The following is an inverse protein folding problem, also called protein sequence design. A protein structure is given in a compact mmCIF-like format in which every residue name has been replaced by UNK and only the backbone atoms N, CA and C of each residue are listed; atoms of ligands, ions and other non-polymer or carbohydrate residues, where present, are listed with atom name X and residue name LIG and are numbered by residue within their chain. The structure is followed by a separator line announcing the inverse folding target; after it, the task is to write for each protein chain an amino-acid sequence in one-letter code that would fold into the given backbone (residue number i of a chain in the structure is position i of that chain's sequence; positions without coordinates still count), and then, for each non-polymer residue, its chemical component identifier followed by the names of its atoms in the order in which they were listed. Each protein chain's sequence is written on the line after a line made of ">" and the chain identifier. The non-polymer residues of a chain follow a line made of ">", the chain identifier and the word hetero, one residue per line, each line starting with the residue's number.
data_IF_171765547978
#
_entry.id   IF_171765547978
#
_cell.length_a   1.000
_cell.length_b   1.000
_cell.length_c   1.000
_cell.angle_alpha   90.00
_cell.angle_beta   90.00
_cell.angle_gamma   90.00
#
_symmetry.space_group_name_H-M   'P 1'
#
loop_
_entity.id
_entity.type
_entity.pdbx_description
1 polymer ?
#
# COMPACT_ATOMS: atom_id res chain seq x y z
N UNK A 1 16.20 42.03 -2.09
CA UNK A 1 15.72 42.56 -3.08
C UNK A 1 15.54 41.18 -4.57
N UNK A 2 13.75 41.85 -4.55
CA UNK A 2 13.29 40.72 -5.27
C UNK A 2 13.55 39.91 -6.26
N UNK A 3 12.83 38.01 -6.17
CA UNK A 3 13.04 37.47 -7.39
C UNK A 3 12.04 37.83 -8.16
N UNK A 4 11.79 38.28 -9.70
CA UNK A 4 10.89 38.23 -10.26
C UNK A 4 10.09 37.14 -10.83
N UNK A 5 9.14 36.84 -10.48
CA UNK A 5 7.50 35.58 -10.91
C UNK A 5 7.28 36.13 -11.95
N UNK A 6 6.71 35.04 -12.84
CA UNK A 6 5.63 34.73 -13.49
C UNK A 6 6.11 35.06 -14.96
N UNK A 7 5.62 34.29 -15.74
CA UNK A 7 5.00 34.15 -17.05
C UNK A 7 4.72 32.70 -17.70
N UNK A 8 4.04 32.12 -16.81
CA UNK A 8 3.49 31.03 -17.83
C UNK A 8 2.39 31.12 -17.77
N UNK A 9 1.35 31.22 -20.08
CA UNK A 9 0.25 31.28 -20.14
C UNK A 9 -0.79 30.54 -19.66
N UNK A 10 -1.99 31.09 -18.68
CA UNK A 10 -3.07 30.84 -18.48
C UNK A 10 -4.07 29.51 -19.42
N UNK A 11 -4.14 28.56 -19.15
CA UNK A 11 -4.79 28.16 -20.14
C UNK A 11 -6.73 28.74 -20.45
N UNK A 12 -6.49 28.09 -21.44
CA UNK A 12 -8.17 29.25 -22.22
C UNK A 12 -9.34 28.38 -20.96
N UNK A 13 -10.15 29.38 -20.77
CA UNK A 13 -11.54 29.14 -20.48
C UNK A 13 -12.14 27.92 -21.43
N UNK A 14 -12.36 27.14 -21.78
CA UNK A 14 -13.00 25.78 -22.39
C UNK A 14 -14.88 26.53 -21.96
N UNK A 15 -15.63 27.37 -23.06
CA UNK A 15 -16.71 27.44 -23.12
C UNK A 15 -17.62 25.90 -23.05
N UNK A 16 -18.52 25.80 -22.83
CA UNK A 16 -19.75 23.98 -23.08
C UNK A 16 -19.93 23.91 -24.30
N UNK A 17 -19.48 22.28 -24.73
CA UNK A 17 -20.12 21.68 -25.33
C UNK A 17 -20.38 20.39 -25.18
N UNK A 18 -22.13 20.90 -24.72
CA UNK A 18 -23.31 19.81 -24.25
C UNK A 18 -22.86 18.47 -25.37
N UNK A 19 -22.57 17.18 -24.87
CA UNK A 19 -22.95 16.01 -25.15
C UNK A 19 -22.71 14.73 -24.67
N UNK A 20 -23.77 14.16 -23.98
CA UNK A 20 -24.38 13.56 -23.19
C UNK A 20 -23.03 12.19 -22.61
N UNK A 21 -22.43 12.11 -21.60
CA UNK A 21 -21.84 11.31 -21.01
C UNK A 21 -22.07 11.62 -19.16
N UNK A 22 -23.38 11.47 -18.70
CA UNK A 22 -23.97 11.37 -17.12
C UNK A 22 -22.51 10.60 -16.65
N UNK A 23 -21.28 10.96 -15.87
CA UNK A 23 -20.72 10.87 -15.02
C UNK A 23 -20.96 11.20 -13.56
N UNK A 24 -22.26 10.84 -13.36
CA UNK A 24 -22.52 11.34 -11.81
C UNK A 24 -21.44 10.80 -10.67
N UNK A 25 -20.75 11.45 -10.79
CA UNK A 25 -19.71 11.42 -9.01
C UNK A 25 -20.81 11.97 -8.03
N UNK A 26 -20.44 11.49 -7.09
CA UNK A 26 -20.70 12.09 -5.73
C UNK A 26 -22.59 12.16 -5.58
N UNK A 27 -22.61 11.71 -4.31
CA UNK A 27 -23.54 11.39 -3.39
C UNK A 27 -24.83 9.77 -2.98
N UNK A 28 -23.86 9.22 -2.37
CA UNK A 28 -24.94 8.77 -1.73
C UNK A 28 -23.95 7.20 -0.94
N UNK A 29 -22.95 7.23 -0.05
CA UNK A 29 -22.47 6.20 0.50
C UNK A 29 -23.41 5.92 1.19
N UNK A 30 -24.86 4.44 0.14
CA UNK A 30 -26.05 4.17 1.00
C UNK A 30 -25.02 2.85 0.94
N UNK A 31 -24.88 2.11 2.28
CA UNK A 31 -24.32 1.22 2.76
C UNK A 31 -24.98 0.23 2.67
N UNK A 32 -24.31 -1.08 1.11
CA UNK A 32 -24.93 -2.08 1.05
C UNK A 32 -24.31 -3.22 1.93
N UNK A 33 -25.37 -3.51 2.52
CA UNK A 33 -25.15 -4.75 3.68
C UNK A 33 -25.72 -5.64 2.88
N UNK A 34 -24.20 -6.55 1.89
CA UNK A 34 -24.18 -7.70 1.24
C UNK A 34 -23.16 -8.13 2.13
N UNK A 35 -23.24 -9.35 2.99
CA UNK A 35 -22.79 -9.89 4.02
C UNK A 35 -21.99 -11.14 3.02
N UNK A 36 -22.25 -11.45 1.97
CA UNK A 36 -21.23 -11.85 0.58
C UNK A 36 -20.02 -10.97 0.31
N UNK A 37 -20.10 -9.83 0.57
CA UNK A 37 -18.38 -9.15 -0.39
C UNK A 37 -17.66 -8.91 1.12
N UNK A 38 -18.19 -8.98 2.38
CA UNK A 38 -17.33 -8.65 3.52
C UNK A 38 -15.71 -9.50 3.55
N UNK A 39 -16.09 -10.68 3.15
CA UNK A 39 -15.01 -11.77 3.06
C UNK A 39 -13.68 -11.78 1.92
N UNK A 40 -14.42 -11.15 1.34
CA UNK A 40 -13.23 -10.89 -0.45
C UNK A 40 -12.83 -9.78 -0.11
N UNK A 41 -12.93 -8.67 0.18
CA UNK A 41 -12.56 -7.05 0.08
C UNK A 41 -12.08 -6.73 1.44
N UNK A 42 -10.88 -7.08 1.76
CA UNK A 42 -9.89 -6.71 3.19
C UNK A 42 -9.24 -5.03 3.17
N UNK A 43 -10.20 -4.44 2.30
CA UNK A 43 -9.62 -2.81 1.62
C UNK A 43 -10.95 -1.61 1.80
N UNK A 44 -11.77 -2.22 2.60
CA UNK A 44 -12.76 -0.86 2.11
C UNK A 44 -12.13 0.05 3.29
N UNK A 45 -11.79 1.21 2.63
CA UNK A 45 -10.93 2.23 3.41
C UNK A 45 -11.64 2.74 5.18
N UNK A 46 -10.90 2.15 5.78
CA UNK A 46 -12.09 2.24 7.17
C UNK A 46 -11.35 3.14 7.94
N UNK A 47 -12.01 3.74 8.60
CA UNK A 47 -12.04 4.68 9.62
C UNK A 47 -10.52 4.67 11.25
N UNK A 48 -9.95 4.64 10.58
CA UNK A 48 -9.01 4.04 12.04
C UNK A 48 -8.89 5.65 13.12
N UNK A 49 -8.83 5.11 14.33
CA UNK A 49 -8.74 6.10 15.20
C UNK A 49 -7.53 7.04 15.25
N UNK A 50 -6.23 6.21 14.70
CA UNK A 50 -5.13 6.46 15.09
C UNK A 50 -4.20 7.64 14.17
N UNK A 51 -4.06 8.97 14.62
CA UNK A 51 -3.57 9.58 13.92
C UNK A 51 -2.45 9.60 14.20
N UNK A 52 -1.62 9.44 13.07
CA UNK A 52 -0.02 9.44 13.08
C UNK A 52 0.64 11.20 13.19
N UNK A 53 1.82 10.86 14.60
CA UNK A 53 2.35 12.66 14.70
C UNK A 53 2.47 13.33 13.51
N UNK A 54 2.54 14.49 13.69
CA UNK A 54 2.89 15.28 12.46
C UNK A 54 4.53 15.19 12.48
N UNK A 55 5.25 14.67 12.91
CA UNK A 55 6.70 14.56 13.20
C UNK A 55 6.94 13.18 12.26
N UNK A 56 6.24 12.57 12.22
CA UNK A 56 6.23 11.56 11.25
C UNK A 56 5.71 11.15 9.95
N UNK A 57 4.83 12.31 10.09
CA UNK A 57 4.55 12.38 8.83
C UNK A 57 5.53 13.29 7.95
N UNK A 58 6.55 14.37 8.46
CA UNK A 58 6.91 15.03 7.86
C UNK A 58 8.58 13.87 7.92
N UNK A 59 9.04 13.17 8.37
CA UNK A 59 9.70 12.03 8.58
C UNK A 59 9.62 11.08 7.26
N UNK A 60 8.07 10.98 6.81
CA UNK A 60 7.92 9.91 5.59
C UNK A 60 7.86 10.82 4.78
N UNK A 61 7.49 11.80 4.33
CA UNK A 61 7.45 12.88 3.49
C UNK A 61 9.03 12.81 2.89
N UNK A 62 9.57 13.49 3.57
CA UNK A 62 11.06 13.47 3.40
C UNK A 62 11.83 11.99 2.80
N UNK A 63 11.64 10.95 3.43
CA UNK A 63 12.39 9.67 3.12
C UNK A 63 11.61 8.77 1.42
N UNK A 64 10.04 9.34 1.57
CA UNK A 64 9.56 8.95 0.26
C UNK A 64 10.16 9.96 -0.54
N UNK A 65 10.52 11.29 -0.53
CA UNK A 65 11.27 12.12 -1.40
C UNK A 65 12.65 11.74 -1.77
N UNK A 66 13.50 11.48 -0.71
CA UNK A 66 14.84 10.68 -0.85
C UNK A 66 14.94 9.78 0.44
N UNK A 67 15.24 8.67 -0.14
CA UNK A 67 15.41 7.46 0.34
C UNK A 67 16.30 7.35 0.96
N UNK A 68 17.50 8.02 0.93
CA UNK A 68 19.32 8.37 1.10
C UNK A 68 19.22 9.02 2.05
N UNK A 69 18.42 9.42 2.63
CA UNK A 69 18.75 10.65 3.62
C UNK A 69 19.10 10.29 5.13
N UNK A 70 19.93 10.65 5.51
CA UNK A 70 20.96 9.89 6.94
C UNK A 70 19.68 10.86 7.92
N UNK A 71 19.72 10.03 9.13
CA UNK A 71 19.17 10.06 10.17
C UNK A 71 19.38 11.57 10.37
N UNK A 72 20.63 12.44 10.23
CA UNK A 72 20.83 13.70 11.02
C UNK A 72 20.60 14.59 10.13
N UNK A 73 20.16 14.34 9.01
CA UNK A 73 19.35 15.16 7.84
C UNK A 73 17.75 15.74 8.34
N UNK A 74 17.64 14.46 8.30
CA UNK A 74 16.12 14.43 9.08
C UNK A 74 16.10 14.93 10.35
N UNK A 75 16.97 14.79 10.98
CA UNK A 75 16.69 15.38 12.24
C UNK A 75 16.89 16.68 12.82
N UNK A 76 17.93 17.59 11.75
CA UNK A 76 17.98 18.67 11.58
C UNK A 76 16.74 19.42 11.26
N UNK A 77 16.10 18.74 10.26
CA UNK A 77 14.78 19.87 9.39
C UNK A 77 13.61 19.33 10.06
N UNK A 78 13.25 18.22 11.23
CA UNK A 78 12.43 18.10 11.57
C UNK A 78 12.46 18.26 13.15
N UNK A 79 13.44 19.24 13.48
CA UNK A 79 13.87 19.32 14.82
C UNK A 79 14.06 18.80 16.57
N UNK A 80 13.96 17.02 15.81
CA UNK A 80 14.41 16.25 17.21
C UNK A 80 15.66 15.69 16.69
N UNK A 81 16.02 15.01 17.92
CA UNK A 81 17.43 14.47 17.70
C UNK A 81 17.27 13.21 16.72
N UNK A 82 18.26 13.01 16.52
CA UNK A 82 18.77 11.86 15.43
C UNK A 82 18.49 10.66 16.20
N UNK A 83 18.55 10.04 17.67
CA UNK A 83 18.05 9.45 18.28
C UNK A 83 16.69 8.63 18.25
N UNK A 84 15.92 9.97 18.20
CA UNK A 84 14.71 10.10 18.26
C UNK A 84 14.07 9.75 16.54
N UNK A 85 14.73 10.41 15.82
CA UNK A 85 14.43 9.91 14.56
C UNK A 85 14.83 8.78 13.97
N UNK A 86 15.44 7.95 14.23
CA UNK A 86 16.22 6.37 14.66
C UNK A 86 14.78 5.59 15.21
N UNK A 87 14.81 6.10 16.06
CA UNK A 87 13.69 5.42 17.30
C UNK A 87 11.88 5.21 16.45
N UNK A 88 12.16 6.71 15.58
CA UNK A 88 10.62 6.41 14.99
C UNK A 88 10.12 6.18 13.72
N UNK A 89 11.79 6.20 12.78
CA UNK A 89 11.67 5.36 11.72
C UNK A 89 11.02 4.12 11.96
N UNK A 90 12.28 2.83 13.00
CA UNK A 90 11.91 1.95 13.28
C UNK A 90 10.73 1.37 13.69
N UNK A 91 9.78 2.30 14.50
CA UNK A 91 8.68 2.38 14.95
C UNK A 91 7.56 1.82 13.53
N UNK A 92 7.72 2.87 12.45
CA UNK A 92 7.19 3.12 11.10
C UNK A 92 7.30 1.80 10.26
N UNK A 93 8.68 1.16 10.33
CA UNK A 93 8.97 0.20 9.71
C UNK A 93 8.30 -1.09 10.18
N UNK A 94 8.24 -1.28 11.43
CA UNK A 94 8.26 -2.66 12.43
C UNK A 94 6.10 -2.53 12.22
N UNK A 95 5.49 -1.56 12.01
CA UNK A 95 4.60 -1.14 11.84
C UNK A 95 4.23 -1.61 10.08
N UNK A 96 4.85 -1.56 9.57
CA UNK A 96 4.75 -1.95 8.21
C UNK A 96 4.25 -0.56 7.29
N UNK A 97 4.25 0.70 8.01
CA UNK A 97 3.88 1.86 7.23
C UNK A 97 4.80 2.11 5.94
N UNK A 98 6.44 1.65 6.42
CA UNK A 98 7.65 1.69 5.60
C UNK A 98 7.45 0.52 5.13
N UNK A 99 7.19 0.00 4.08
CA UNK A 99 7.42 -1.17 3.56
C UNK A 99 8.76 -1.64 2.91
N UNK A 100 9.57 -0.65 2.99
CA UNK A 100 10.88 -1.06 2.63
C UNK A 100 11.88 0.50 1.84
N UNK A 101 12.56 0.03 0.94
CA UNK A 101 13.47 1.02 0.61
C UNK A 101 14.11 0.48 -0.74
N UNK A 102 14.17 0.96 -1.61
CA UNK A 102 14.68 0.43 -2.89
C UNK A 102 14.43 1.63 -3.79
N UNK A 103 15.44 1.12 -5.01
CA UNK A 103 15.82 1.60 -6.09
C UNK A 103 14.33 2.05 -7.17
N UNK A 104 13.88 3.32 -7.22
CA UNK A 104 12.74 3.47 -8.32
C UNK A 104 13.27 3.30 -9.77
N UNK A 105 13.66 1.95 -10.42
CA UNK A 105 14.02 1.50 -11.57
C UNK A 105 12.89 1.88 -12.73
N UNK A 106 13.35 2.75 -13.79
CA UNK A 106 12.30 3.08 -15.01
C UNK A 106 12.49 1.89 -15.79
N UNK A 107 11.64 0.75 -15.61
CA UNK A 107 11.52 -0.26 -16.64
C UNK A 107 11.96 -0.16 -18.09
N UNK A 108 11.30 0.65 -18.93
CA UNK A 108 11.49 1.83 -20.10
C UNK A 108 12.69 2.18 -20.15
N UNK A 109 13.38 2.28 -19.40
CA UNK A 109 14.96 3.11 -19.72
C UNK A 109 16.06 1.73 -19.69
N UNK A 110 15.50 0.72 -19.52
CA UNK A 110 16.00 -0.77 -19.84
C UNK A 110 15.68 -1.64 -20.64
N UNK A 111 15.09 -1.24 -21.42
CA UNK A 111 14.36 -2.03 -22.60
C UNK A 111 13.40 -2.65 -22.19
N UNK A 112 12.90 -2.76 -20.85
CA UNK A 112 11.81 -3.78 -20.19
C UNK A 112 10.55 -2.81 -21.41
N UNK A 113 9.16 -4.32 -21.61
CA UNK A 113 7.95 -3.21 -21.57
C UNK A 113 7.00 -3.40 -20.20
N UNK A 114 5.84 -2.35 -20.49
CA UNK A 114 4.95 -2.43 -19.20
C UNK A 114 3.34 -2.95 -19.89
N UNK A 115 2.70 -3.64 -19.60
CA UNK A 115 1.29 -3.59 -19.86
C UNK A 115 0.79 -4.05 -18.64
N UNK A 116 -0.80 -3.39 -18.77
CA UNK A 116 -1.65 -3.94 -18.27
C UNK A 116 -2.38 -5.11 -18.47
N UNK A 117 -3.21 -5.53 -17.63
CA UNK A 117 -4.21 -6.99 -18.02
C UNK A 117 -5.36 -6.96 -17.02
N UNK A 118 -6.38 -6.69 -17.65
CA UNK A 118 -7.40 -7.32 -17.20
C UNK A 118 -8.56 -8.03 -17.08
N UNK A 119 -8.58 -8.79 -16.38
CA UNK A 119 -9.39 -10.30 -16.51
C UNK A 119 -10.32 -10.17 -15.43
N UNK A 120 -11.41 -11.07 -16.30
CA UNK A 120 -12.99 -10.82 -16.01
C UNK A 120 -12.65 -12.21 -15.02
N UNK A 121 -13.54 -12.39 -14.24
CA UNK A 121 -13.90 -13.60 -14.11
C UNK A 121 -15.14 -13.39 -12.69
N UNK A 122 -15.73 -15.37 -12.58
CA UNK A 122 -16.60 -14.77 -11.61
C UNK A 122 -16.59 -14.58 -10.36
N UNK A 123 -17.24 -14.02 -9.67
CA UNK A 123 -17.13 -13.50 -7.84
C UNK A 123 -16.51 -14.64 -7.36
N UNK A 124 -17.13 -15.74 -7.32
CA UNK A 124 -16.49 -16.98 -7.04
C UNK A 124 -14.70 -17.35 -6.49
N UNK A 125 -14.34 -16.90 -8.07
CA UNK A 125 -12.93 -16.97 -9.09
C UNK A 125 -12.36 -16.18 -8.28
N UNK A 126 -12.55 -14.90 -7.88
CA UNK A 126 -11.60 -13.57 -7.90
C UNK A 126 -10.15 -14.16 -6.93
N UNK A 127 -10.59 -14.65 -5.99
CA UNK A 127 -9.59 -15.28 -4.81
C UNK A 127 -8.30 -16.18 -5.80
N UNK A 128 -8.95 -17.36 -6.31
CA UNK A 128 -8.00 -17.81 -6.95
C UNK A 128 -7.09 -17.40 -8.21
N UNK A 129 -8.34 -16.95 -8.69
CA UNK A 129 -7.38 -15.50 -9.94
C UNK A 129 -6.59 -14.74 -9.80
N UNK A 130 -6.23 -14.08 -8.23
CA UNK A 130 -5.38 -13.41 -7.77
C UNK A 130 -4.40 -14.01 -6.89
N UNK A 131 -4.31 -14.64 -6.79
CA UNK A 131 -3.27 -15.68 -6.33
C UNK A 131 -2.60 -15.95 -7.41
N UNK A 132 -3.09 -16.60 -8.33
CA UNK A 132 -2.61 -17.58 -9.25
C UNK A 132 -1.43 -16.52 -9.84
N UNK A 133 -2.31 -14.74 -10.61
CA UNK A 133 -1.73 -13.89 -11.18
C UNK A 133 -0.54 -13.02 -9.77
N UNK A 134 -0.68 -13.48 -9.07
CA UNK A 134 0.30 -13.04 -7.35
C UNK A 134 1.87 -13.73 -7.70
N UNK A 135 1.60 -15.00 -8.10
CA UNK A 135 2.78 -15.64 -8.21
C UNK A 135 3.85 -15.72 -9.68
N UNK A 136 3.55 -15.31 -10.34
CA UNK A 136 3.81 -14.70 -11.45
C UNK A 136 5.05 -13.85 -11.46
N UNK A 137 6.39 -14.33 -12.10
CA UNK A 137 7.52 -13.24 -12.02
C UNK A 137 7.42 -12.47 -12.54
N UNK A 138 6.52 -12.22 -13.60
CA UNK A 138 6.48 -10.83 -14.77
C UNK A 138 5.01 -9.94 -13.66
N UNK A 139 4.30 -10.54 -13.40
CA UNK A 139 3.28 -9.87 -12.28
C UNK A 139 3.96 -8.39 -11.32
N UNK A 140 3.75 -7.51 -11.47
CA UNK A 140 4.27 -6.21 -10.80
C UNK A 140 2.81 -6.39 -9.37
N UNK A 141 1.95 -5.90 -10.19
CA UNK A 141 0.82 -5.84 -8.86
C UNK A 141 -0.25 -5.94 -9.73
N UNK A 142 -1.16 -6.98 -8.21
CA UNK A 142 -2.76 -7.45 -8.79
C UNK A 142 -3.72 -6.68 -8.07
N UNK A 143 -4.66 -6.21 -8.39
CA UNK A 143 -5.80 -5.40 -8.09
C UNK A 143 -6.68 -5.90 -8.47
N UNK A 144 -7.71 -6.35 -6.90
CA UNK A 144 -8.98 -7.05 -6.87
C UNK A 144 -10.36 -5.88 -7.22
N UNK A 145 -10.79 -5.50 -8.06
CA UNK A 145 -11.72 -3.97 -8.39
C UNK A 145 -13.02 -5.04 -8.00
N UNK A 146 -14.12 -4.31 -7.63
CA UNK A 146 -15.58 -4.24 -7.57
C UNK A 146 -16.44 -4.16 -9.10
N UNK A 147 -16.85 -5.54 -9.22
CA UNK A 147 -17.50 -6.06 -10.47
C UNK A 147 -16.95 -7.25 -11.13
N UNK A 148 -15.74 -8.10 -10.06
CA UNK A 148 -15.50 -9.51 -10.46
C UNK A 148 -14.16 -9.29 -11.72
N UNK A 149 -13.76 -8.31 -11.57
CA UNK A 149 -12.18 -7.87 -12.54
C UNK A 149 -10.83 -7.80 -11.79
N UNK A 150 -10.09 -8.65 -11.70
CA UNK A 150 -8.59 -8.34 -11.74
C UNK A 150 -7.93 -7.38 -12.63
N UNK A 151 -7.34 -6.43 -12.16
CA UNK A 151 -6.01 -5.39 -12.95
C UNK A 151 -4.57 -6.13 -12.30
N UNK A 152 -4.34 -6.63 -13.44
CA UNK A 152 -2.59 -7.05 -13.13
C UNK A 152 -1.97 -5.57 -13.78
N UNK A 153 -0.42 -5.26 -13.26
CA UNK A 153 0.29 -4.51 -13.96
C UNK A 153 1.60 -5.57 -14.31
N UNK A 154 2.15 -5.65 -15.40
CA UNK A 154 2.89 -6.45 -16.32
C UNK A 154 4.44 -5.91 -16.78
N UNK A 155 5.47 -6.21 -16.19
CA UNK A 155 6.82 -5.43 -16.85
C UNK A 155 7.52 -7.34 -17.35
N UNK A 156 7.96 -6.92 -18.95
CA UNK A 156 8.76 -8.19 -19.84
C UNK A 156 10.25 -7.65 -20.17
N UNK A 157 10.69 -8.11 -19.88
CA UNK A 157 12.46 -8.02 -20.65
C UNK A 157 12.69 -7.69 -21.76
N UNK A 158 11.83 -8.81 -22.47
CA UNK A 158 11.46 -9.03 -24.19
C UNK A 158 9.76 -9.16 -24.50
N UNK A 159 9.85 -9.10 -25.65
CA UNK A 159 8.30 -9.71 -26.16
C UNK A 159 7.91 -10.79 -26.09
N UNK A 160 9.43 -12.06 -26.22
CA UNK A 160 9.11 -13.35 -26.41
C UNK A 160 8.39 -13.97 -25.19
N UNK A 161 8.76 -13.31 -24.01
CA UNK A 161 8.09 -13.41 -22.50
C UNK A 161 6.81 -13.28 -22.63
N UNK A 162 6.16 -12.30 -23.31
CA UNK A 162 4.64 -12.06 -23.21
C UNK A 162 4.02 -13.26 -24.04
N UNK A 163 4.69 -13.60 -25.02
CA UNK A 163 3.95 -15.50 -25.54
C UNK A 163 3.46 -16.34 -24.12
N UNK A 164 4.85 -16.30 -23.41
CA UNK A 164 4.78 -17.65 -23.12
C UNK A 164 3.49 -17.55 -21.57
N UNK A 165 3.86 -16.14 -21.03
CA UNK A 165 3.01 -15.46 -20.22
C UNK A 165 1.48 -15.80 -20.80
N UNK A 166 1.32 -15.41 -22.56
CA UNK A 166 -0.58 -15.73 -22.77
C UNK A 166 -0.51 -17.11 -23.21
N UNK A 167 0.32 -17.96 -22.96
CA UNK A 167 -0.12 -19.38 -23.23
C UNK A 167 0.08 -19.77 -22.36
N UNK A 168 0.28 -19.53 -20.73
CA UNK A 168 -0.20 -19.59 -19.60
C UNK A 168 -1.45 -19.41 -18.93
N UNK A 169 -1.74 -18.16 -18.80
CA UNK A 169 -3.16 -17.16 -19.03
C UNK A 169 -4.11 -17.98 -19.43
N UNK A 170 -3.96 -18.42 -20.90
CA UNK A 170 -5.32 -19.28 -21.49
C UNK A 170 -5.49 -20.56 -20.88
N UNK A 171 -4.56 -21.12 -20.29
CA UNK A 171 -4.63 -22.35 -19.74
C UNK A 171 -5.75 -22.24 -18.14
N UNK A 172 -5.78 -21.27 -17.71
CA UNK A 172 -6.48 -20.67 -16.58
C UNK A 172 -7.85 -21.01 -16.84
N UNK A 173 -8.46 -21.74 -16.42
CA UNK A 173 -10.17 -22.43 -16.57
C UNK A 173 -11.10 -21.38 -15.93
N UNK A 174 -10.19 -20.19 -14.87
CA UNK A 174 -11.08 -19.64 -13.86
C UNK A 174 -11.19 -18.38 -14.77
N UNK A 175 -10.76 -17.83 -15.75
CA UNK A 175 -10.60 -16.89 -16.69
C UNK A 175 -11.55 -16.89 -17.27
N UNK A 176 -12.93 -15.95 -17.55
CA UNK A 176 -13.94 -16.17 -18.91
C UNK A 176 -13.49 -14.91 -19.79
N UNK A 177 -12.47 -13.89 -19.79
CA UNK A 177 -11.95 -13.25 -21.00
C UNK A 177 -10.67 -12.39 -20.09
N UNK A 178 -10.36 -11.60 -20.49
CA UNK A 178 -9.16 -11.23 -20.35
C UNK A 178 -8.81 -9.88 -21.65
N UNK A 179 -7.96 -8.77 -21.32
CA UNK A 179 -7.64 -8.17 -22.34
C UNK A 179 -6.41 -7.65 -21.65
N UNK A 180 -5.62 -7.12 -22.73
CA UNK A 180 -3.84 -6.82 -22.37
C UNK A 180 -3.93 -5.72 -23.18
N UNK A 181 -3.24 -4.60 -22.34
CA UNK A 181 -3.03 -3.24 -23.12
C UNK A 181 -1.39 -3.15 -22.71
N UNK A 182 -0.66 -2.89 -23.72
CA UNK A 182 0.32 -2.17 -23.80
C UNK A 182 0.56 -0.68 -23.60
N UNK A 183 1.74 -0.67 -22.26
CA UNK A 183 1.77 0.84 -22.51
C UNK A 183 2.66 1.63 -23.57
N UNK A 184 2.14 2.44 -24.34
CA UNK A 184 3.44 2.81 -25.41
C UNK A 184 3.77 4.26 -24.63
N UNK A 185 3.55 4.78 -23.46
CA UNK A 185 4.14 6.20 -22.53
C UNK A 185 3.59 6.21 -21.32
N UNK A 186 4.27 6.19 -20.05
CA UNK A 186 3.58 6.76 -18.66
C UNK A 186 4.13 8.65 -18.82
N UNK A 187 2.81 8.79 -18.37
CA UNK A 187 2.95 10.63 -18.63
C UNK A 187 3.16 11.07 -17.61
N UNK A 188 2.65 10.08 -16.08
CA UNK A 188 3.35 10.99 -14.84
C UNK A 188 3.26 9.65 -14.12
N UNK A 189 4.56 9.21 -12.99
CA UNK A 189 4.75 8.53 -11.85
C UNK A 189 5.11 9.11 -10.76
N UNK A 190 4.86 8.65 -9.52
CA UNK A 190 4.42 9.12 -8.31
C UNK A 190 4.48 8.12 -7.34
N UNK A 191 5.13 8.19 -5.91
CA UNK A 191 4.98 7.51 -4.87
C UNK A 191 3.46 7.24 -4.64
N UNK A 192 3.16 5.66 -4.83
CA UNK A 192 1.85 5.73 -4.57
C UNK A 192 1.20 6.61 -3.27
N UNK A 193 1.85 6.42 -2.19
CA UNK A 193 1.28 6.88 -1.27
C UNK A 193 1.50 7.90 -0.69
N UNK A 194 0.24 9.40 -0.48
CA UNK A 194 -0.27 10.49 0.00
C UNK A 194 -0.23 10.48 1.10
N UNK A 195 1.42 11.39 1.49
CA UNK A 195 1.53 11.49 3.00
C UNK A 195 1.33 12.87 3.38
N UNK A 196 0.21 13.09 4.29
CA UNK A 196 -0.33 14.44 4.95
C UNK A 196 -0.37 14.52 6.56
N UNK A 197 0.00 15.65 7.00
CA UNK A 197 -0.47 15.71 8.43
C UNK A 197 -1.72 15.30 8.95
N UNK A 198 -1.55 14.69 10.15
CA UNK A 198 -2.96 14.30 10.93
C UNK A 198 -3.48 12.85 9.67
N UNK A 199 -2.58 12.34 8.93
CA UNK A 199 -3.19 11.01 8.59
C UNK A 199 -3.40 9.91 9.54
N UNK A 200 -4.80 9.23 9.04
CA UNK A 200 -4.83 7.85 9.91
C UNK A 200 -3.96 6.71 9.76
N UNK A 201 -3.37 5.54 10.47
CA UNK A 201 -2.68 5.01 10.10
C UNK A 201 -3.74 3.62 10.84
N UNK A 202 -3.84 2.26 9.57
CA UNK A 202 -3.66 1.20 10.38
C UNK A 202 -2.30 0.56 10.21
N UNK A 203 -2.12 0.37 12.20
CA UNK A 203 -1.69 -0.88 12.17
C UNK A 203 -1.84 -1.84 12.56
N UNK A 204 -0.56 -3.39 12.50
CA UNK A 204 -0.80 -4.47 12.83
C UNK A 204 -0.52 -4.63 14.47
N UNK A 205 -1.85 -5.12 15.10
CA UNK A 205 -1.32 -5.80 16.41
C UNK A 205 0.15 -6.26 16.77
N UNK A 206 0.85 -6.35 17.56
CA UNK A 206 1.99 -6.82 18.11
C UNK A 206 2.00 -7.99 18.43
N UNK A 207 0.78 -8.50 18.88
CA UNK A 207 0.80 -9.80 19.28
C UNK A 207 0.39 -10.69 18.13
N UNK A 208 -1.37 -10.39 17.67
CA UNK A 208 -1.87 -11.26 16.36
C UNK A 208 -1.90 -11.21 15.03
N UNK A 209 -1.36 -9.68 15.13
CA UNK A 209 -0.82 -9.42 13.90
C UNK A 209 -2.10 -8.65 12.96
N UNK A 210 -3.13 -8.72 13.44
CA UNK A 210 -4.35 -8.39 13.06
C UNK A 210 -4.61 -6.86 13.15
N UNK A 211 -5.08 -6.25 12.00
CA UNK A 211 -5.05 -4.97 11.55
C UNK A 211 -5.86 -4.17 12.67
N UNK A 212 -5.23 -3.52 13.46
CA UNK A 212 -6.31 -2.45 14.75
C UNK A 212 -7.03 -1.55 14.21
N UNK A 213 -8.35 -1.88 14.29
CA UNK A 213 -9.46 -1.05 13.72
C UNK A 213 -10.23 0.04 14.66
N UNK A 214 -9.85 -0.29 15.79
CA UNK A 214 -10.30 0.50 16.98
C UNK A 214 -9.67 1.41 17.64
N UNK A 215 -9.93 2.13 18.96
CA UNK A 215 -8.86 2.24 19.99
C UNK A 215 -7.78 1.70 20.22
N UNK A 216 -6.86 1.34 19.91
CA UNK A 216 -5.72 0.47 20.83
C UNK A 216 -5.42 0.71 22.13
N UNK A 217 -4.98 -0.69 22.65
CA UNK A 217 -4.95 -0.72 24.06
C UNK A 217 -3.03 -0.28 23.59
N UNK A 218 -2.69 0.41 24.64
CA UNK A 218 -1.41 0.85 24.14
C UNK A 218 -0.20 0.97 25.36
N UNK A 219 0.63 0.23 25.47
CA UNK A 219 1.61 0.05 26.52
C UNK A 219 3.04 0.58 26.45
N UNK A 220 3.90 0.84 27.39
CA UNK A 220 5.33 1.32 27.12
C UNK A 220 6.35 0.55 27.78
N UNK A 221 6.94 0.06 26.40
CA UNK A 221 8.09 -0.84 26.78
C UNK A 221 9.91 -0.56 26.31
N UNK A 222 10.26 -0.99 27.16
CA UNK A 222 11.75 -0.17 27.24
C UNK A 222 12.15 1.22 26.27
N UNK A 223 10.95 1.45 26.72
CA UNK A 223 11.01 3.41 25.92
C UNK A 223 10.10 3.23 24.52
N UNK A 224 9.68 2.43 23.95
CA UNK A 224 9.03 2.05 23.12
C UNK A 224 7.42 1.78 23.38
N UNK A 225 6.11 2.99 22.49
CA UNK A 225 4.92 2.24 22.40
C UNK A 225 4.57 1.01 21.68
N UNK A 226 3.98 0.10 22.03
CA UNK A 226 3.13 -0.90 21.37
C UNK A 226 1.68 -0.99 21.57
N UNK A 227 1.01 -1.61 20.56
CA UNK A 227 -0.05 -1.20 19.97
C UNK A 227 -1.07 -2.76 20.39
N UNK A 228 -2.00 -2.80 20.84
CA UNK A 228 -2.67 -4.06 20.82
C UNK A 228 -4.06 -3.98 20.65
N UNK A 229 -4.35 -4.82 19.66
CA UNK A 229 -6.22 -4.66 18.99
C UNK A 229 -7.07 -5.11 20.67
N UNK A 230 -6.84 -5.77 21.80
CA UNK A 230 -7.55 -5.89 22.64
C UNK A 230 -6.36 -6.04 24.69
N UNK A 231 -7.23 -6.31 25.45
CA UNK A 231 -6.78 -6.84 26.09
C UNK A 231 -6.24 -8.45 26.46
N UNK A 232 -6.71 -9.20 26.05
CA UNK A 232 -5.95 -10.92 25.66
C UNK A 232 -5.17 -10.54 25.21
N UNK A 233 -4.62 -9.70 23.96
CA UNK A 233 -3.59 -9.44 23.24
C UNK A 233 -2.17 -9.06 23.57
N UNK A 234 -2.96 -7.86 24.67
CA UNK A 234 -2.09 -7.10 26.22
C UNK A 234 -1.02 -8.17 26.60
N UNK A 235 -1.83 -9.30 27.55
CA UNK A 235 -1.58 -10.22 28.56
C UNK A 235 -0.65 -11.06 27.90
N UNK A 236 -1.33 -11.63 26.97
CA UNK A 236 -0.18 -12.61 25.63
C UNK A 236 0.94 -12.11 25.51
N UNK A 237 0.92 -10.71 25.10
CA UNK A 237 2.80 -9.90 24.54
C UNK A 237 3.38 -9.75 25.72
N UNK A 238 2.66 -9.04 27.00
CA UNK A 238 3.83 -8.82 28.09
C UNK A 238 4.39 -10.43 28.63
N UNK A 239 3.69 -11.31 28.54
CA UNK A 239 4.15 -12.63 28.76
C UNK A 239 5.03 -13.32 27.70
N UNK A 240 5.00 -13.15 26.50
CA UNK A 240 5.98 -13.37 25.20
C UNK A 240 7.05 -12.14 25.28
N UNK A 241 6.61 -11.09 26.05
CA UNK A 241 7.98 -10.05 25.70
C UNK A 241 9.19 -10.14 27.20
N UNK A 242 8.23 -10.37 27.94
CA UNK A 242 9.19 -11.04 29.39
C UNK A 242 10.33 -12.31 29.31
N UNK A 243 9.50 -13.23 28.36
CA UNK A 243 10.14 -14.26 28.16
C UNK A 243 11.68 -13.76 27.28
N UNK A 244 11.35 -13.06 26.39
CA UNK A 244 12.36 -12.40 25.00
C UNK A 244 13.46 -11.58 26.19
N UNK A 245 12.76 -10.67 27.23
CA UNK A 245 13.82 -9.98 27.86
C UNK A 245 14.58 -11.17 28.48
N UNK A 246 14.35 -12.13 29.08
CA UNK A 246 15.36 -13.02 30.26
C UNK A 246 15.82 -14.01 29.26
N UNK A 247 16.25 -13.52 27.99
CA UNK A 247 17.10 -14.11 26.99
C UNK A 247 16.32 -16.07 26.44
N UNK A 248 15.22 -16.34 26.73
CA UNK A 248 14.22 -17.22 26.62
C UNK A 248 13.96 -17.63 25.09
N UNK A 249 14.38 -17.91 24.02
CA UNK A 249 13.91 -17.96 22.98
C UNK A 249 12.32 -18.33 23.02
N UNK A 250 11.98 -17.68 21.77
CA UNK A 250 10.02 -18.73 21.63
C UNK A 250 10.05 -19.77 21.28
N UNK A 251 9.32 -20.86 21.66
CA UNK A 251 8.90 -22.24 21.04
C UNK A 251 8.53 -21.71 20.09
N UNK A 252 8.60 -22.28 18.53
CA UNK A 252 8.20 -21.79 17.55
C UNK A 252 6.35 -22.15 17.73
N UNK A 253 5.38 -21.18 17.76
CA UNK A 253 4.20 -21.08 17.85
C UNK A 253 4.25 -21.86 16.51
N UNK A 254 2.99 -22.99 16.53
CA UNK A 254 2.13 -23.13 15.12
C UNK A 254 1.31 -22.66 14.78
N UNK A 255 1.91 -21.87 13.25
CA UNK A 255 1.36 -21.29 12.25
C UNK A 255 -0.12 -22.37 11.89
N UNK A 256 -1.46 -21.97 12.12
CA UNK A 256 -2.21 -22.70 12.43
C UNK A 256 -3.31 -22.40 10.36
N UNK A 257 -3.01 -24.31 10.17
CA UNK A 257 -3.37 -23.89 8.64
C UNK A 257 -4.09 -23.20 7.83
#
# INVERSE_FOLDING_TARGET
>A
MHIRTSLWPKPPLIQTIHSRMEVQCVTFVRIFHDESYKSILGYTVYSSQMRMDNTDAKILQMLQSDGRLSFREIAKKTGVSTPTVSARVKTLEEQGVIRGYSADIDPLAINETISVLTVECKPKDLESVSELLSKQENVREVIVLSGSRVVARLTFEHEGRLDVFLNWLEKVEQIDSYNIDRAVRIVKKEPDAIVSEGIQVVIPCYECRKLIREQPVRIKLDGRMHYLCCESCLKLYKERYERIKKGISPSKSKAGH
#
